data_IF_967344342416
#
_entry.id   IF_967344342416
#
_cell.length_a   1.000
_cell.length_b   1.000
_cell.length_c   1.000
_cell.angle_alpha   90.00
_cell.angle_beta   90.00
_cell.angle_gamma   90.00
#
_symmetry.space_group_name_H-M   'P 1'
#
loop_
_entity.id
_entity.type
_entity.pdbx_description
1 polymer ?
#
# COMPACT_ATOMS: atom_id res chain seq x y z
N UNK A 1 -14.13 -28.11 -36.59
CA UNK A 1 -13.59 -27.09 -36.19
C UNK A 1 -12.00 -27.75 -35.67
N UNK A 2 -11.00 -26.59 -36.20
CA UNK A 2 -9.71 -27.13 -36.68
C UNK A 2 -9.24 -27.53 -35.20
N UNK A 3 -8.91 -28.48 -34.78
CA UNK A 3 -7.90 -28.59 -33.57
C UNK A 3 -6.23 -28.17 -34.03
N UNK A 4 -5.92 -27.01 -33.56
CA UNK A 4 -4.12 -27.25 -33.36
C UNK A 4 -3.81 -28.48 -32.53
N UNK A 5 -2.57 -29.00 -33.87
CA UNK A 5 -2.22 -30.52 -33.50
C UNK A 5 -0.82 -29.80 -32.63
N UNK A 6 -0.65 -30.92 -31.94
CA UNK A 6 0.18 -30.93 -31.10
C UNK A 6 1.85 -30.27 -31.48
N UNK A 7 2.05 -30.48 -32.81
CA UNK A 7 3.51 -29.91 -33.08
C UNK A 7 3.45 -28.34 -33.36
N UNK A 8 2.10 -28.37 -33.93
CA UNK A 8 1.52 -26.91 -33.60
C UNK A 8 1.86 -25.84 -32.49
N UNK A 9 1.61 -26.27 -31.47
CA UNK A 9 1.67 -25.88 -30.14
C UNK A 9 3.20 -26.16 -29.54
N UNK A 10 3.84 -27.05 -29.89
CA UNK A 10 5.03 -27.09 -29.48
C UNK A 10 5.93 -25.88 -30.86
N UNK A 11 5.68 -25.55 -32.07
CA UNK A 11 6.17 -24.80 -32.64
C UNK A 11 5.84 -23.23 -32.50
N UNK A 12 4.88 -22.77 -31.49
CA UNK A 12 4.18 -21.49 -30.98
C UNK A 12 5.10 -21.58 -29.64
N UNK A 13 4.56 -22.14 -28.75
CA UNK A 13 5.78 -22.36 -27.68
C UNK A 13 7.28 -21.99 -27.66
N UNK A 14 7.81 -22.88 -28.44
CA UNK A 14 9.19 -22.34 -29.06
C UNK A 14 9.67 -20.77 -29.58
N UNK A 15 8.91 -20.53 -30.89
CA UNK A 15 8.86 -19.22 -31.07
C UNK A 15 8.47 -18.21 -29.83
N UNK A 16 7.73 -18.80 -29.04
CA UNK A 16 7.66 -17.30 -28.32
C UNK A 16 8.94 -17.70 -26.98
N UNK A 17 9.49 -18.45 -26.59
CA UNK A 17 10.32 -19.14 -25.52
C UNK A 17 11.58 -18.36 -26.60
N UNK A 18 11.90 -18.59 -27.76
CA UNK A 18 13.08 -17.76 -28.69
C UNK A 18 13.10 -15.87 -28.88
N UNK A 19 11.70 -15.63 -29.20
CA UNK A 19 11.25 -14.71 -29.02
C UNK A 19 11.59 -13.98 -27.65
N UNK A 20 11.26 -14.37 -27.08
CA UNK A 20 10.83 -13.58 -25.29
C UNK A 20 11.88 -13.70 -24.48
N UNK A 21 12.69 -15.27 -24.90
CA UNK A 21 13.84 -15.82 -23.72
C UNK A 21 12.80 -16.36 -22.54
N UNK A 22 13.64 -17.40 -21.62
CA UNK A 22 13.51 -17.34 -20.36
C UNK A 22 13.24 -16.35 -19.76
N UNK A 23 12.62 -15.13 -19.93
CA UNK A 23 12.50 -13.83 -18.81
C UNK A 23 11.78 -14.51 -17.89
N UNK A 24 13.15 -14.58 -16.19
CA UNK A 24 12.83 -14.45 -15.17
C UNK A 24 11.95 -13.67 -14.63
N UNK A 25 10.41 -13.70 -14.79
CA UNK A 25 9.49 -12.70 -14.15
C UNK A 25 9.18 -13.05 -13.23
N UNK A 26 10.06 -13.45 -12.19
CA UNK A 26 10.18 -13.37 -10.38
C UNK A 26 10.61 -11.83 -10.71
N UNK A 27 10.02 -11.22 -9.86
CA UNK A 27 10.22 -9.33 -9.56
C UNK A 27 11.68 -9.69 -8.91
N UNK A 28 12.60 -9.50 -9.61
CA UNK A 28 14.09 -9.02 -9.31
C UNK A 28 13.42 -8.10 -7.66
N UNK A 29 13.60 -8.09 -6.50
CA UNK A 29 13.16 -7.30 -5.85
C UNK A 29 14.82 -6.73 -5.07
N UNK A 30 15.14 -5.93 -5.62
CA UNK A 30 15.82 -4.58 -5.31
C UNK A 30 14.92 -4.70 -3.37
N UNK A 31 16.16 -4.88 -2.26
CA UNK A 31 15.66 -4.93 -1.13
C UNK A 31 15.24 -3.23 -1.05
N UNK A 32 13.86 -3.34 -0.92
CA UNK A 32 13.14 -2.24 -0.19
C UNK A 32 13.54 -1.52 0.80
N UNK A 33 14.55 -0.51 1.27
CA UNK A 33 15.03 -0.26 2.76
C UNK A 33 13.72 0.89 3.19
N UNK A 34 12.53 0.40 2.98
CA UNK A 34 11.71 1.63 3.85
C UNK A 34 11.57 1.40 5.16
N UNK A 35 11.51 1.96 5.75
CA UNK A 35 10.53 2.29 7.18
C UNK A 35 9.19 2.33 7.23
N UNK A 36 8.27 0.82 7.18
CA UNK A 36 7.05 1.02 7.36
C UNK A 36 6.55 1.05 8.85
N UNK A 37 5.55 2.12 8.90
CA UNK A 37 4.62 2.02 10.22
C UNK A 37 3.32 0.93 10.11
N UNK A 38 3.23 0.16 10.50
CA UNK A 38 1.73 -0.38 10.40
C UNK A 38 1.09 -0.75 11.50
N UNK A 39 -0.41 -0.65 11.57
CA UNK A 39 -1.87 -0.80 12.46
C UNK A 39 -2.83 -1.43 12.18
N UNK A 40 -3.51 -1.87 13.18
CA UNK A 40 -4.58 -1.92 12.70
C UNK A 40 -5.51 -1.60 13.89
N UNK A 41 -7.33 -2.09 13.99
CA UNK A 41 -7.72 -2.07 15.15
C UNK A 41 -8.10 -3.33 15.27
N UNK A 42 -9.14 -3.92 16.02
CA UNK A 42 -9.42 -5.44 16.41
C UNK A 42 -9.96 -5.92 15.07
N UNK A 43 -10.48 -5.89 14.26
CA UNK A 43 -11.45 -6.31 13.27
C UNK A 43 -9.88 -6.39 11.93
N UNK A 44 -8.65 -5.45 11.85
CA UNK A 44 -7.85 -5.36 10.86
C UNK A 44 -6.45 -6.13 11.72
N UNK A 45 -6.61 -6.44 12.72
CA UNK A 45 -5.43 -7.66 13.63
C UNK A 45 -4.91 -8.89 12.94
N UNK A 46 -5.53 -9.76 12.52
CA UNK A 46 -5.18 -11.19 11.81
C UNK A 46 -4.45 -10.51 10.34
N UNK A 47 -5.21 -9.42 9.75
CA UNK A 47 -4.37 -9.09 8.59
C UNK A 47 -3.04 -8.29 8.68
N UNK A 48 -2.89 -7.40 9.58
CA UNK A 48 -1.60 -6.88 10.19
C UNK A 48 -0.82 -8.07 10.19
N UNK A 49 -0.88 -9.25 11.40
CA UNK A 49 -0.21 -10.45 11.63
C UNK A 49 0.66 -10.77 10.69
N UNK A 50 -0.30 -10.98 9.24
CA UNK A 50 0.31 -12.02 8.09
C UNK A 50 0.92 -10.98 7.45
N UNK A 51 0.70 -9.44 6.98
CA UNK A 51 1.34 -8.25 6.17
C UNK A 51 2.83 -7.98 7.11
N UNK A 52 2.87 -8.74 8.54
CA UNK A 52 4.37 -8.44 8.74
C UNK A 52 5.53 -8.85 8.56
N UNK A 53 5.59 -10.09 8.23
CA UNK A 53 6.50 -11.11 7.60
C UNK A 53 6.56 -10.39 6.20
N UNK A 54 5.30 -10.50 5.61
CA UNK A 54 5.43 -9.86 4.17
C UNK A 54 6.22 -8.70 3.45
N UNK A 55 5.57 -7.86 4.34
CA UNK A 55 6.45 -6.68 4.56
C UNK A 55 8.20 -6.57 4.60
N UNK A 56 8.47 -7.79 5.51
CA UNK A 56 9.66 -7.96 6.19
C UNK A 56 10.27 -8.52 4.63
N UNK A 57 9.89 -9.89 4.32
CA UNK A 57 10.12 -10.24 3.25
C UNK A 57 10.19 -9.16 1.53
N UNK A 58 9.42 -7.94 1.54
CA UNK A 58 9.80 -7.20 0.60
C UNK A 58 10.90 -6.23 0.74
N UNK A 59 11.75 -6.78 2.07
CA UNK A 59 13.00 -5.82 2.47
C UNK A 59 12.58 -4.59 3.63
N UNK A 60 11.48 -4.25 3.80
CA UNK A 60 10.66 -3.28 4.82
C UNK A 60 11.79 -3.61 6.21
N UNK A 61 11.62 -2.28 6.86
CA UNK A 61 11.92 -2.21 8.09
C UNK A 61 10.67 -2.15 8.59
N UNK A 62 9.79 -3.01 9.60
CA UNK A 62 8.42 -3.08 10.26
C UNK A 62 8.78 -1.86 11.54
N UNK A 63 7.54 -0.84 11.71
CA UNK A 63 7.27 -0.62 13.29
C UNK A 63 5.58 -1.27 13.35
N UNK A 64 5.72 -1.56 14.43
CA UNK A 64 4.38 -1.86 14.54
C UNK A 64 3.56 -1.47 15.26
N UNK A 65 2.95 -0.52 15.32
CA UNK A 65 1.65 -0.04 16.66
C UNK A 65 0.68 -0.42 16.77
N UNK A 66 0.62 -2.13 16.90
CA UNK A 66 -0.79 -2.37 17.71
C UNK A 66 -1.45 -2.70 16.68
N UNK A 67 -2.69 -3.22 17.85
CA UNK A 67 -2.73 -3.80 18.66
C UNK A 67 -2.65 -5.39 19.18
N UNK A 68 -1.49 -5.54 20.15
CA UNK A 68 -0.79 -6.25 20.28
C UNK A 68 -1.57 -7.81 20.33
N UNK A 69 -3.28 -7.58 20.45
CA UNK A 69 -4.16 -8.77 20.50
C UNK A 69 -5.56 -8.30 19.66
N UNK A 70 -6.49 -9.22 19.84
CA UNK A 70 -7.90 -8.91 19.02
C UNK A 70 -8.77 -8.29 20.72
N UNK A 71 -8.55 -7.79 21.04
CA UNK A 71 -9.36 -6.83 22.05
C UNK A 71 -9.78 -5.62 21.26
N UNK A 72 -11.34 -5.72 22.05
CA UNK A 72 -11.96 -4.64 21.17
C UNK A 72 -10.77 -2.89 21.48
N UNK A 73 -10.94 -2.18 20.49
CA UNK A 73 -10.29 -1.06 20.43
C UNK A 73 -10.85 0.01 19.61
N UNK A 74 -10.38 1.41 19.75
CA UNK A 74 -10.90 2.08 18.95
C UNK A 74 -9.44 2.61 17.89
N UNK A 75 -10.51 2.33 16.46
CA UNK A 75 -9.33 2.55 15.35
C UNK A 75 -8.82 3.76 14.84
N UNK A 76 -9.36 5.30 15.89
CA UNK A 76 -8.68 6.62 15.75
C UNK A 76 -7.11 6.10 16.55
N UNK A 77 -6.88 5.41 17.52
CA UNK A 77 -5.42 5.82 18.29
C UNK A 77 -5.20 5.25 17.48
N UNK A 78 -5.16 4.06 16.87
CA UNK A 78 -4.10 3.30 15.91
C UNK A 78 -3.81 4.06 14.91
N UNK A 79 -4.78 4.56 13.87
CA UNK A 79 -4.52 5.42 12.69
C UNK A 79 -4.15 6.61 13.21
N UNK A 80 -4.00 7.46 14.07
CA UNK A 80 -2.98 8.24 14.54
C UNK A 80 -1.75 7.88 14.86
N UNK A 81 -1.34 7.11 15.60
CA UNK A 81 -0.28 6.40 15.99
C UNK A 81 1.03 6.46 14.97
N UNK A 82 -0.08 5.54 13.57
CA UNK A 82 0.66 5.36 12.43
C UNK A 82 1.23 6.78 11.47
N UNK A 83 -0.17 7.58 11.70
CA UNK A 83 -0.14 8.51 11.41
C UNK A 83 0.92 9.79 11.33
N UNK A 84 1.54 9.78 12.69
CA UNK A 84 2.11 10.39 13.44
C UNK A 84 3.66 10.39 13.14
N UNK A 85 4.43 8.80 12.72
CA UNK A 85 5.11 8.25 12.87
C UNK A 85 5.75 8.61 11.09
N UNK A 86 4.55 8.72 9.68
CA UNK A 86 4.61 9.52 8.72
C UNK A 86 4.83 10.83 8.33
N UNK A 87 4.17 11.31 9.36
CA UNK A 87 4.08 12.77 9.58
C UNK A 87 5.29 13.37 9.96
N UNK A 88 6.11 12.32 11.27
CA UNK A 88 7.62 13.44 11.30
C UNK A 88 8.51 12.83 10.73
N UNK A 89 8.12 11.41 9.93
CA UNK A 89 9.43 11.08 9.06
C UNK A 89 10.12 9.82 10.19
N UNK A 90 9.55 9.67 11.43
CA UNK A 90 10.47 8.29 11.42
C UNK A 90 9.86 7.11 10.81
N UNK A 91 8.75 6.79 9.57
CA UNK A 91 8.31 5.80 8.59
C UNK A 91 8.05 6.47 7.10
N UNK A 92 8.43 6.49 6.29
CA UNK A 92 8.36 6.43 5.33
C UNK A 92 6.78 6.65 4.46
N UNK A 93 6.29 5.36 5.18
CA UNK A 93 5.31 4.88 4.56
C UNK A 93 4.34 4.29 5.86
N UNK A 94 3.23 4.56 6.09
CA UNK A 94 2.53 4.25 6.82
C UNK A 94 0.82 3.26 6.29
N UNK A 95 0.94 2.16 6.89
CA UNK A 95 -0.57 1.05 6.65
C UNK A 95 -1.22 0.56 7.62
N UNK A 96 -2.59 1.09 7.66
CA UNK A 96 -3.38 0.73 8.83
C UNK A 96 -4.36 0.09 7.99
N UNK A 97 -5.32 -0.78 9.07
CA UNK A 97 -6.31 -1.85 8.73
C UNK A 97 -7.08 -1.92 10.13
N UNK A 98 -8.56 -1.39 9.39
CA UNK A 98 -9.39 -1.56 9.85
C UNK A 98 -10.58 -2.60 9.29
N UNK A 99 -11.78 -2.58 9.70
CA UNK A 99 -12.87 -3.59 9.11
C UNK A 99 -13.78 -2.78 8.06
N UNK A 100 -13.25 -1.98 7.53
CA UNK A 100 -13.69 -1.09 6.22
C UNK A 100 -12.60 -0.47 5.49
N UNK A 101 -11.59 0.04 6.41
CA UNK A 101 -10.36 0.98 5.85
C UNK A 101 -10.65 2.48 5.81
N UNK A 102 -11.97 3.20 6.20
CA UNK A 102 -12.86 3.92 5.48
C UNK A 102 -12.25 5.03 6.90
N UNK A 103 -12.74 4.88 8.44
CA UNK A 103 -12.63 5.35 9.69
C UNK A 103 -10.86 5.98 9.94
N UNK A 104 -10.27 4.53 9.37
CA UNK A 104 -9.14 5.04 10.11
C UNK A 104 -8.38 6.05 8.52
N UNK A 105 -8.70 5.63 7.25
CA UNK A 105 -8.11 7.01 6.32
C UNK A 105 -8.93 8.60 6.69
N UNK A 106 -9.89 8.59 7.23
CA UNK A 106 -10.19 10.09 7.39
C UNK A 106 -9.41 10.40 8.98
N UNK A 107 -8.94 9.69 9.84
CA UNK A 107 -8.35 10.11 10.69
C UNK A 107 -6.57 10.61 10.53
N UNK A 108 -6.24 9.24 9.42
CA UNK A 108 -5.22 9.59 9.15
C UNK A 108 -4.46 10.92 8.36
N UNK A 109 -5.90 11.51 7.36
CA UNK A 109 -5.96 12.70 6.57
C UNK A 109 -6.36 13.69 7.67
N UNK A 110 -6.15 13.58 8.85
CA UNK A 110 -6.27 14.83 9.91
C UNK A 110 -4.81 15.16 10.20
N UNK A 111 -4.03 14.46 9.91
CA UNK A 111 -2.71 14.38 10.82
C UNK A 111 -1.69 15.39 9.57
N UNK A 112 -1.51 16.21 9.62
CA UNK A 112 -0.62 17.47 8.79
C UNK A 112 0.71 16.34 8.10
N UNK A 113 0.94 16.61 6.69
CA UNK A 113 1.64 16.03 6.30
C UNK A 113 1.19 14.56 5.83
N UNK A 114 0.46 14.45 6.01
CA UNK A 114 -0.54 13.20 5.71
C UNK A 114 -1.16 12.93 4.36
N UNK A 115 -0.86 12.46 3.39
CA UNK A 115 -1.90 11.77 2.04
C UNK A 115 -2.22 10.45 2.55
N UNK A 116 -3.49 10.06 3.17
CA UNK A 116 -3.67 8.80 3.25
C UNK A 116 -4.82 8.18 2.09
N UNK A 117 -4.72 7.29 1.74
CA UNK A 117 -5.93 6.47 0.64
C UNK A 117 -6.42 4.99 1.26
N UNK A 118 -7.56 5.29 1.24
CA UNK A 118 -8.34 3.70 1.19
C UNK A 118 -8.32 2.83 0.04
N UNK A 119 -7.48 1.55 -0.72
CA UNK A 119 -7.60 1.03 -1.51
C UNK A 119 -7.62 0.37 -1.30
N UNK A 120 -8.52 -0.92 -2.39
CA UNK A 120 -9.02 -2.52 -2.33
C UNK A 120 -8.89 -2.96 -3.21
N UNK A 121 -7.65 -2.58 -4.46
CA UNK A 121 -7.53 -3.05 -5.51
C UNK A 121 -6.27 -2.69 -6.49
N UNK A 122 -5.80 -3.25 -6.95
CA UNK A 122 -4.68 -2.29 -7.70
C UNK A 122 -5.08 -1.35 -8.19
N UNK A 123 -5.90 -1.19 -8.91
CA UNK A 123 -5.91 0.19 -9.34
C UNK A 123 -6.15 1.51 -8.57
N UNK A 124 -6.62 0.94 -7.62
CA UNK A 124 -6.50 2.48 -6.38
C UNK A 124 -5.24 2.50 -5.95
N UNK A 125 -4.50 1.50 -5.46
CA UNK A 125 -3.08 1.16 -5.35
C UNK A 125 -1.99 2.05 -6.18
N UNK A 126 -2.09 2.17 -7.21
CA UNK A 126 -1.06 2.25 -8.28
C UNK A 126 -1.81 4.25 -8.46
N UNK A 127 -2.78 4.16 -8.10
CA UNK A 127 -3.52 5.34 -9.04
C UNK A 127 -2.89 6.40 -7.15
N UNK A 128 -3.32 5.87 -6.26
CA UNK A 128 -2.88 6.92 -5.26
C UNK A 128 -1.63 7.29 -5.29
N UNK A 129 -0.71 6.16 -5.45
CA UNK A 129 1.12 6.61 -5.45
C UNK A 129 1.56 7.56 -6.88
N UNK A 130 0.65 7.07 -7.84
CA UNK A 130 1.09 7.89 -9.25
C UNK A 130 0.56 9.23 -8.84
N UNK A 131 -0.65 9.33 -8.51
CA UNK A 131 -1.24 11.04 -8.41
C UNK A 131 -1.51 11.42 -7.37
N UNK A 132 -0.94 10.80 -6.11
CA UNK A 132 -1.45 11.83 -5.15
C UNK A 132 -0.38 11.55 -4.35
N UNK A 133 0.84 11.08 -4.91
CA UNK A 133 1.59 10.44 -3.84
C UNK A 133 1.53 10.57 -2.20
N UNK A 134 0.52 9.27 -2.35
CA UNK A 134 -0.23 9.00 -1.29
C UNK A 134 0.64 7.89 0.13
N UNK A 135 1.36 8.86 1.19
CA UNK A 135 2.31 7.99 1.99
C UNK A 135 1.44 7.02 2.78
N UNK A 136 0.31 7.21 3.17
CA UNK A 136 -0.34 5.97 4.09
C UNK A 136 -1.55 5.30 3.18
N UNK A 137 -1.29 3.95 3.65
CA UNK A 137 -2.34 3.08 3.10
C UNK A 137 -3.31 2.59 3.73
N UNK A 138 -4.55 2.74 3.82
CA UNK A 138 -5.68 1.96 4.45
C UNK A 138 -6.34 0.79 3.75
N UNK A 139 -6.50 -0.49 4.60
CA UNK A 139 -6.91 -1.49 4.03
C UNK A 139 -8.26 -1.83 4.94
N UNK A 140 -9.21 -2.15 4.52
CA UNK A 140 -10.72 -2.93 5.02
C UNK A 140 -10.60 -4.55 4.84
N UNK A 141 -10.41 -5.13 6.31
CA UNK A 141 -9.87 -6.07 6.32
C UNK A 141 -11.32 -7.12 6.11
N UNK A 142 -12.61 -6.65 6.18
CA UNK A 142 -13.79 -7.22 6.22
C UNK A 142 -14.33 -6.95 4.38
N UNK A 143 -13.61 -6.31 3.60
CA UNK A 143 -13.61 -6.13 2.49
C UNK A 143 -13.30 -6.96 1.57
N UNK A 144 -11.44 -7.30 1.92
CA UNK A 144 -10.74 -7.94 0.96
C UNK A 144 -10.66 -9.18 1.33
N UNK A 145 -9.71 -9.79 0.62
CA UNK A 145 -8.49 -11.15 1.44
C UNK A 145 -7.28 -10.43 1.28
N UNK A 146 -6.71 -11.93 1.96
CA UNK A 146 -4.90 -11.29 2.44
C UNK A 146 -4.11 -10.95 0.79
N UNK A 147 -4.77 -12.33 -0.05
CA UNK A 147 -3.68 -11.80 -0.84
C UNK A 147 -3.80 -10.82 -1.78
N UNK A 148 -5.41 -10.24 -2.18
CA UNK A 148 -5.63 -9.21 -2.60
C UNK A 148 -4.72 -8.03 -2.13
N UNK A 149 -4.93 -7.78 -0.35
CA UNK A 149 -4.01 -6.97 0.46
C UNK A 149 -2.78 -6.65 -0.13
N UNK A 150 -2.06 -8.24 -0.15
CA UNK A 150 -0.46 -7.89 -0.46
C UNK A 150 0.29 -7.52 -1.83
N UNK A 151 -1.07 -7.62 -2.52
CA UNK A 151 -1.06 -7.36 -4.13
C UNK A 151 -1.18 -5.68 -3.75
N UNK A 152 -2.17 -5.32 -3.00
CA UNK A 152 -2.44 -3.74 -2.71
C UNK A 152 -0.84 -2.94 -1.97
N UNK A 153 -0.36 -3.49 -1.14
CA UNK A 153 0.64 -3.09 -0.31
C UNK A 153 1.52 -3.41 -1.01
N UNK A 154 1.91 -4.56 -2.05
CA UNK A 154 3.44 -3.97 -2.83
C UNK A 154 3.48 -3.20 -3.80
N UNK A 155 2.00 -2.74 -5.03
CA UNK A 155 1.39 -1.54 -5.46
C UNK A 155 2.18 -0.36 -4.71
N UNK A 156 1.30 -0.30 -3.76
CA UNK A 156 1.18 0.92 -2.83
C UNK A 156 3.09 1.60 -2.97
N UNK A 157 3.88 0.38 -2.06
CA UNK A 157 5.62 0.07 -2.13
C UNK A 157 6.06 0.68 -3.54
N UNK A 158 6.04 0.13 -4.40
CA UNK A 158 6.71 0.04 -5.45
C UNK A 158 6.19 1.14 -6.50
N UNK A 159 4.73 1.61 -6.74
CA UNK A 159 4.41 2.38 -8.00
C UNK A 159 5.25 3.89 -6.99
N UNK A 160 5.86 4.32 -8.46
CA UNK A 160 6.37 5.85 -7.98
C UNK A 160 5.38 7.01 -8.66
N UNK A 161 5.77 7.98 -7.98
CA UNK A 161 5.37 9.40 -8.07
C UNK A 161 5.60 9.73 -9.43
N UNK A 162 4.20 10.08 -10.25
CA UNK A 162 4.09 10.76 -11.86
C UNK A 162 4.59 12.07 -11.48
N UNK A 163 5.04 13.03 -10.51
CA UNK A 163 5.23 14.16 -10.45
C UNK A 163 4.59 15.12 -11.95
N UNK A 164 4.86 15.79 -11.85
CA UNK A 164 4.79 16.91 -13.65
C UNK A 164 3.43 17.57 -13.06
N UNK A 165 2.31 17.37 -13.65
CA UNK A 165 0.82 17.71 -13.43
C UNK A 165 0.48 17.01 -11.82
N UNK A 166 0.80 15.98 -11.48
CA UNK A 166 0.32 15.37 -10.51
C UNK A 166 0.76 15.93 -9.23
N UNK A 167 2.33 16.62 -9.41
CA UNK A 167 2.81 17.08 -8.13
C UNK A 167 1.97 19.09 -7.74
N UNK A 168 1.34 19.58 -8.98
CA UNK A 168 0.66 20.83 -9.13
C UNK A 168 0.08 20.46 -8.32
N UNK A 169 -1.30 19.35 -8.17
CA UNK A 169 -2.04 18.67 -7.91
C UNK A 169 -2.42 18.46 -5.90
N UNK A 170 -0.95 18.04 -5.87
CA UNK A 170 -0.55 17.54 -4.65
C UNK A 170 -0.37 18.66 -3.86
N UNK A 171 0.17 20.05 -4.29
CA UNK A 171 0.99 20.79 -3.85
C UNK A 171 -0.84 21.67 -3.26
N UNK A 172 -1.41 21.92 -4.28
CA UNK A 172 -2.99 22.23 -4.02
C UNK A 172 -3.63 21.24 -2.77
N UNK A 173 -3.21 19.75 -2.57
CA UNK A 173 -3.78 19.49 -1.31
C UNK A 173 -3.19 19.88 0.04
N UNK A 174 -2.10 20.13 -0.06
CA UNK A 174 -1.23 20.70 0.89
C UNK A 174 -1.59 22.47 1.48
N UNK A 175 -1.81 23.13 0.14
CA UNK A 175 -2.54 24.36 0.19
C UNK A 175 -3.57 24.50 1.10
N UNK A 176 -4.66 23.51 1.07
CA UNK A 176 -5.97 23.14 1.70
C UNK A 176 -5.28 22.87 3.42
N UNK A 177 -4.65 22.09 3.67
CA UNK A 177 -4.10 22.06 5.05
C UNK A 177 -3.27 22.87 5.60
N UNK A 178 -2.78 23.78 4.89
CA UNK A 178 -2.50 25.26 5.31
C UNK A 178 -3.37 26.11 5.80
N UNK A 179 -4.30 26.27 5.18
CA UNK A 179 -5.51 27.41 5.45
C UNK A 179 -6.02 26.91 6.67
N UNK A 180 -5.70 25.82 7.04
CA UNK A 180 -6.54 25.42 8.63
C UNK A 180 -5.57 25.47 9.78
N UNK A 181 -4.55 25.31 9.74
CA UNK A 181 -3.01 25.28 10.49
C UNK A 181 -3.13 26.75 11.12
N UNK A 182 -3.15 26.56 12.92
CA UNK A 182 -2.88 27.29 13.54
C UNK A 182 -1.44 27.59 12.97
N UNK A 183 -1.39 29.14 12.80
CA UNK A 183 0.19 29.50 13.46
C UNK A 183 0.31 29.06 14.80
N UNK A 184 1.29 28.62 15.05
CA UNK A 184 2.06 28.68 16.28
C UNK A 184 2.85 29.94 16.89
#
# INVERSE_FOLDING_TARGET
>A
MDYISDSEIQAIVKNVLEKYGEKDITPQSGKCSWVVAIGADHGGFSMKQSLIPYLEELGCRVIDCGPANTDSVDYPDFAFKVAELVSTGKACRGIMIDGAGIGSCMVANKVPGVRAAMCYDFATASNCREHNNANYLTLGAGLIGLNQAKIIVKTFLTTEFGGGRHAKRVDKIMEVESRFLKKG
#
